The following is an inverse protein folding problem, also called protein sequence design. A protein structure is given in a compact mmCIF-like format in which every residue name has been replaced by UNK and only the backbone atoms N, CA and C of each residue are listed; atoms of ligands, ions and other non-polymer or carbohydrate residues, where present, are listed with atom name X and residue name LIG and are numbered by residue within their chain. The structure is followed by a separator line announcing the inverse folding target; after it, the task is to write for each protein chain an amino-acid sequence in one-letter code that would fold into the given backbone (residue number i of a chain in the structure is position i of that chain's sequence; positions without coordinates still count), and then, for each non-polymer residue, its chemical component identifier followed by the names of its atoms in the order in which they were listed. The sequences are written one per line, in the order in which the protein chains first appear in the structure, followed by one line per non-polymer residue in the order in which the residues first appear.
data_IF_000902516546
#
_entry.id   IF_000902516546
#
_cell.length_a   1.000
_cell.length_b   1.000
_cell.length_c   1.000
_cell.angle_alpha   90.00
_cell.angle_beta   90.00
_cell.angle_gamma   90.00
#
_symmetry.space_group_name_H-M   'P 1'
#
loop_
_entity.id
_entity.type
_entity.pdbx_description
1 polymer ?
#
# COMPACT_ATOMS: atom_id res chain seq x y z
N UNK A 1 -3.35 35.32 -52.43
CA UNK A 1 -4.60 35.55 -51.64
C UNK A 1 -5.18 33.66 -51.56
N UNK A 2 -5.70 33.47 -52.80
CA UNK A 2 -6.18 31.69 -52.87
C UNK A 2 -5.66 31.11 -53.03
N UNK A 3 -4.42 30.94 -53.26
CA UNK A 3 -3.52 29.63 -52.58
C UNK A 3 -2.74 29.21 -51.20
N UNK A 4 -2.53 30.28 -50.54
CA UNK A 4 -2.03 30.62 -49.22
C UNK A 4 -3.81 29.58 -48.25
N UNK A 5 -4.86 30.57 -48.82
CA UNK A 5 -5.92 29.98 -48.36
C UNK A 5 -6.25 28.36 -48.13
N UNK A 6 -5.69 28.06 -49.79
CA UNK A 6 -5.67 26.35 -49.86
C UNK A 6 -5.22 25.74 -49.14
N UNK A 7 -3.84 26.28 -48.73
CA UNK A 7 -2.70 25.23 -48.08
C UNK A 7 -3.05 25.16 -46.42
N UNK A 8 -3.92 26.45 -46.16
CA UNK A 8 -4.02 26.56 -44.73
C UNK A 8 -5.03 25.21 -44.54
N UNK A 9 -6.13 25.21 -45.47
CA UNK A 9 -7.43 24.20 -45.38
C UNK A 9 -7.32 23.06 -45.73
N UNK A 10 -5.72 22.61 -46.26
CA UNK A 10 -5.38 21.49 -46.47
C UNK A 10 -4.61 20.75 -45.18
N UNK A 11 -3.82 22.02 -44.58
CA UNK A 11 -3.10 21.94 -43.58
C UNK A 11 -4.35 21.18 -41.93
N UNK A 12 -5.62 22.05 -41.97
CA UNK A 12 -6.56 21.93 -40.96
C UNK A 12 -7.18 20.40 -41.26
N UNK A 13 -7.20 20.17 -42.63
CA UNK A 13 -7.70 18.49 -43.19
C UNK A 13 -6.73 17.46 -42.75
N UNK A 14 -6.15 17.81 -42.69
CA UNK A 14 -4.67 16.98 -42.45
C UNK A 14 -4.67 16.67 -41.45
N UNK A 15 -4.78 17.90 -40.34
CA UNK A 15 -4.28 17.58 -38.83
C UNK A 15 -5.75 17.53 -38.44
N UNK A 16 -7.27 17.26 -38.90
CA UNK A 16 -8.35 16.47 -38.49
C UNK A 16 -8.32 15.13 -38.97
N UNK A 17 -7.80 14.90 -40.02
CA UNK A 17 -7.12 13.23 -40.28
C UNK A 17 -6.15 12.92 -39.24
N UNK A 18 -5.08 13.23 -39.28
CA UNK A 18 -4.32 12.79 -37.70
C UNK A 18 -4.70 12.63 -36.37
N UNK A 19 -6.07 13.62 -35.73
CA UNK A 19 -6.44 13.76 -35.09
C UNK A 19 -7.34 12.22 -34.96
N UNK A 20 -8.20 12.21 -36.10
CA UNK A 20 -9.11 10.94 -35.73
C UNK A 20 -8.42 9.64 -35.65
N UNK A 21 -7.05 9.66 -36.42
CA UNK A 21 -6.50 8.11 -36.29
C UNK A 21 -5.70 8.40 -34.99
N UNK A 22 -5.30 9.23 -34.17
CA UNK A 22 -4.99 9.10 -32.77
C UNK A 22 -6.09 8.76 -31.79
N UNK A 23 -7.38 9.31 -31.94
CA UNK A 23 -8.56 8.62 -31.46
C UNK A 23 -8.65 7.47 -31.86
N UNK A 24 -8.64 6.64 -33.01
CA UNK A 24 -8.90 5.40 -32.78
C UNK A 24 -7.80 4.41 -32.32
N UNK A 25 -6.78 4.68 -32.16
CA UNK A 25 -5.23 4.14 -31.41
C UNK A 25 -5.73 4.23 -30.42
N UNK A 26 -6.05 5.24 -29.30
CA UNK A 26 -6.46 5.43 -28.15
C UNK A 26 -7.85 5.17 -28.06
N UNK A 27 -8.82 4.32 -28.55
CA UNK A 27 -10.15 3.37 -28.66
C UNK A 27 -9.14 1.77 -28.78
N UNK A 28 -8.61 2.01 -29.33
CA UNK A 28 -8.17 0.48 -29.09
C UNK A 28 -6.97 -0.25 -27.93
N UNK A 29 -6.15 1.03 -28.01
CA UNK A 29 -5.33 1.01 -26.85
C UNK A 29 -6.46 0.87 -25.59
N UNK A 30 -7.19 1.88 -25.08
CA UNK A 30 -7.90 1.73 -23.79
C UNK A 30 -9.39 -0.11 -24.40
N UNK A 31 -9.55 -0.49 -24.99
CA UNK A 31 -10.02 -1.74 -25.38
C UNK A 31 -9.21 -2.64 -24.66
N UNK A 32 -8.21 -2.95 -25.49
CA UNK A 32 -6.81 -3.44 -25.02
C UNK A 32 -6.53 -3.60 -23.75
N UNK A 33 -6.55 -2.34 -23.00
CA UNK A 33 -6.45 -2.24 -21.41
C UNK A 33 -7.46 -3.21 -20.69
N UNK A 34 -8.90 -2.48 -20.98
CA UNK A 34 -9.82 -2.87 -20.23
C UNK A 34 -10.23 -4.59 -20.89
N UNK A 35 -9.74 -5.17 -21.57
CA UNK A 35 -9.34 -6.76 -22.28
C UNK A 35 -8.88 -7.30 -21.03
N UNK A 36 -7.55 -6.75 -20.51
CA UNK A 36 -6.47 -7.76 -19.79
C UNK A 36 -7.02 -7.08 -18.41
N UNK A 37 -7.51 -6.23 -18.09
CA UNK A 37 -7.89 -6.00 -16.95
C UNK A 37 -9.17 -7.23 -16.35
N UNK A 38 -9.45 -7.16 -16.97
CA UNK A 38 -10.83 -8.31 -17.17
C UNK A 38 -10.21 -10.05 -17.27
N UNK A 39 -9.58 -9.78 -17.72
CA UNK A 39 -8.76 -11.18 -17.76
C UNK A 39 -7.92 -11.15 -16.31
N UNK A 40 -7.37 -10.16 -16.06
CA UNK A 40 -6.43 -10.25 -14.68
C UNK A 40 -7.70 -10.72 -13.40
N UNK A 41 -8.79 -9.78 -13.98
CA UNK A 41 -9.72 -9.76 -12.43
C UNK A 41 -10.64 -11.17 -12.47
N UNK A 42 -10.71 -11.94 -13.67
CA UNK A 42 -11.26 -13.26 -13.95
C UNK A 42 -9.97 -14.27 -13.38
N UNK A 43 -8.65 -14.34 -13.21
CA UNK A 43 -7.65 -15.27 -13.08
C UNK A 43 -7.75 -14.37 -11.99
N UNK A 44 -7.72 -13.55 -10.81
CA UNK A 44 -8.07 -13.64 -9.68
C UNK A 44 -9.29 -14.16 -8.97
N UNK A 45 -10.51 -14.07 -9.33
CA UNK A 45 -11.73 -14.67 -8.86
C UNK A 45 -11.48 -16.20 -8.70
N UNK A 46 -11.09 -16.87 -10.05
CA UNK A 46 -10.77 -17.95 -10.22
C UNK A 46 -9.68 -18.72 -9.01
N UNK A 47 -8.39 -17.80 -9.06
CA UNK A 47 -7.35 -18.15 -8.25
C UNK A 47 -7.77 -17.92 -6.37
N UNK A 48 -8.58 -17.25 -6.20
CA UNK A 48 -9.67 -16.86 -5.15
C UNK A 48 -10.08 -18.49 -4.86
N UNK A 49 -11.10 -18.56 -5.70
CA UNK A 49 -12.27 -20.31 -5.39
C UNK A 49 -11.67 -20.97 -5.27
N UNK A 50 -10.49 -21.41 -5.93
CA UNK A 50 -9.35 -22.53 -5.71
C UNK A 50 -8.65 -22.68 -4.45
N UNK A 51 -8.47 -21.37 -3.85
CA UNK A 51 -7.64 -21.73 -2.41
C UNK A 51 -8.69 -21.69 -1.48
N UNK A 52 -10.12 -20.72 -1.76
CA UNK A 52 -11.27 -21.31 -0.74
C UNK A 52 -11.70 -22.84 -0.65
N UNK A 53 -11.41 -23.48 -1.89
CA UNK A 53 -12.30 -24.62 -2.27
C UNK A 53 -10.96 -25.64 -1.06
N UNK A 54 -9.68 -25.57 -1.48
CA UNK A 54 -8.46 -25.77 -0.71
C UNK A 54 -7.87 -25.95 0.87
N UNK A 55 -8.69 -25.01 1.00
CA UNK A 55 -8.72 -24.80 2.26
C UNK A 55 -10.26 -25.13 2.99
N UNK A 56 -10.87 -25.05 2.45
CA UNK A 56 -12.35 -26.31 2.93
C UNK A 56 -11.75 -27.46 2.94
N UNK A 57 -11.43 -28.00 1.85
CA UNK A 57 -11.43 -29.48 1.94
C UNK A 57 -9.88 -29.90 3.09
N UNK A 58 -9.24 -29.08 2.73
CA UNK A 58 -8.04 -29.40 4.46
C UNK A 58 -8.20 -29.18 5.58
N UNK A 59 -9.33 -28.32 5.98
CA UNK A 59 -10.34 -27.90 7.28
C UNK A 59 -11.08 -29.56 7.22
N UNK A 60 -11.86 -30.19 6.38
CA UNK A 60 -12.66 -31.13 6.27
C UNK A 60 -11.95 -32.33 6.58
N UNK A 61 -10.71 -32.54 6.00
CA UNK A 61 -10.53 -33.66 6.06
C UNK A 61 -8.99 -33.81 7.87
N UNK A 62 -8.91 -32.55 8.04
CA UNK A 62 -8.56 -32.48 9.45
C UNK A 62 -9.60 -32.60 10.41
N UNK A 63 -10.52 -32.09 10.27
CA UNK A 63 -11.72 -32.73 11.20
C UNK A 63 -12.30 -34.02 11.27
N UNK A 64 -12.30 -34.49 10.08
CA UNK A 64 -12.46 -36.29 10.04
C UNK A 64 -11.29 -37.03 10.65
N UNK A 65 -10.11 -36.50 10.51
CA UNK A 65 -9.28 -37.06 10.63
C UNK A 65 -9.12 -37.00 12.47
N UNK A 66 -9.49 -35.99 12.92
CA UNK A 66 -9.50 -36.13 14.15
C UNK A 66 -10.34 -36.54 15.16
N UNK A 67 -11.84 -36.34 14.37
CA UNK A 67 -13.14 -37.37 14.82
C UNK A 67 -12.81 -38.98 14.99
N UNK A 68 -12.07 -39.57 13.87
CA UNK A 68 -11.70 -40.84 13.90
C UNK A 68 -10.61 -40.98 14.81
N UNK A 69 -9.64 -40.07 15.36
CA UNK A 69 -9.06 -40.58 16.61
C UNK A 69 -9.20 -40.28 17.88
N UNK A 70 -10.41 -39.73 17.74
CA UNK A 70 -10.97 -39.20 19.12
C UNK A 70 -11.84 -40.77 18.99
N UNK A 71 -12.75 -41.37 18.21
CA UNK A 71 -13.15 -42.66 18.31
C UNK A 71 -12.87 -43.91 18.65
N UNK A 72 -11.27 -43.91 17.75
CA UNK A 72 -10.38 -44.79 18.29
C UNK A 72 -9.87 -44.58 19.63
N UNK A 73 -9.65 -43.47 20.70
CA UNK A 73 -9.36 -43.51 21.89
C UNK A 73 -10.75 -43.77 22.48
N UNK A 74 -11.71 -43.66 22.61
CA UNK A 74 -13.03 -43.83 22.98
C UNK A 74 -12.81 -44.92 23.06
N UNK A 75 -13.00 -46.06 22.05
CA UNK A 75 -12.78 -47.38 21.94
C UNK A 75 -12.10 -47.75 22.93
N UNK A 76 -10.79 -47.93 22.15
CA UNK A 76 -9.47 -48.15 23.51
C UNK A 76 -9.42 -48.06 25.34
N UNK A 77 -10.31 -46.80 25.62
CA UNK A 77 -10.56 -46.65 26.76
C UNK A 77 -11.69 -47.21 27.50
N UNK A 78 -12.75 -47.74 26.32
CA UNK A 78 -13.70 -48.51 27.40
C UNK A 78 -13.38 -49.90 27.46
N UNK A 79 -12.78 -50.56 26.26
CA UNK A 79 -11.99 -51.79 26.14
C UNK A 79 -11.51 -51.91 27.51
N UNK A 80 -10.38 -50.88 27.88
CA UNK A 80 -9.30 -50.84 29.16
C UNK A 80 -10.36 -51.13 30.15
N UNK A 81 -11.30 -50.29 30.65
CA UNK A 81 -12.12 -50.33 31.64
C UNK A 81 -12.84 -51.48 31.71
N UNK A 82 -13.46 -52.29 30.69
CA UNK A 82 -14.18 -53.35 30.57
C UNK A 82 -12.85 -54.52 31.11
N UNK A 83 -11.28 -54.23 30.76
CA UNK A 83 -10.67 -55.43 31.27
C UNK A 83 -10.09 -54.91 32.32
N UNK A 84 -10.42 -54.50 33.27
CA UNK A 84 -10.49 -53.53 34.47
C UNK A 84 -11.31 -54.59 35.23
N UNK A 85 -12.59 -54.08 35.17
CA UNK A 85 -13.80 -54.68 35.86
C UNK A 85 -13.86 -56.24 35.95
N UNK A 86 -13.60 -57.01 34.06
CA UNK A 86 -12.87 -58.15 34.77
C UNK A 86 -12.50 -58.73 35.42
N UNK A 87 -10.79 -58.23 35.20
CA UNK A 87 -10.54 -58.13 36.74
C UNK A 87 -10.42 -58.49 37.62
N UNK A 88 -10.96 -57.31 38.01
CA UNK A 88 -12.10 -56.90 39.45
C UNK A 88 -12.85 -57.56 39.67
N UNK A 89 -13.13 -58.38 38.91
CA UNK A 89 -14.82 -59.34 39.53
C UNK A 89 -13.89 -60.42 39.60
N UNK A 90 -13.07 -61.34 38.67
CA UNK A 90 -12.05 -62.33 39.41
C UNK A 90 -11.29 -62.14 40.38
N UNK A 91 -10.66 -61.29 40.74
CA UNK A 91 -9.87 -61.19 42.07
C UNK A 91 -10.81 -61.23 43.08
N UNK A 92 -12.39 -60.62 42.88
CA UNK A 92 -13.57 -60.58 44.09
C UNK A 92 -13.63 -62.24 44.50
N UNK A 93 -14.33 -62.56 43.12
CA UNK A 93 -14.05 -64.20 43.34
C UNK A 93 -13.30 -65.33 44.14
N UNK A 94 -11.87 -65.13 43.45
CA UNK A 94 -11.05 -65.64 44.19
C UNK A 94 -10.65 -65.47 45.83
N UNK A 95 -10.61 -63.93 46.29
CA UNK A 95 -11.14 -63.67 47.25
C UNK A 95 -11.83 -64.25 48.40
N UNK A 96 -13.59 -64.03 47.91
CA UNK A 96 -14.46 -65.32 48.15
C UNK A 96 -14.20 -66.77 48.54
N UNK A 97 -13.94 -67.53 47.31
CA UNK A 97 -13.10 -68.61 47.26
C UNK A 97 -11.96 -68.57 48.57
N UNK A 98 -10.97 -68.11 48.41
CA UNK A 98 -10.29 -67.68 49.75
C UNK A 98 -11.67 -68.35 50.99
N UNK A 99 -11.61 -67.09 51.40
CA UNK A 99 -12.70 -67.14 52.40
C UNK A 99 -13.46 -68.51 52.55
N UNK A 100 -13.93 -68.84 51.63
CA UNK A 100 -14.73 -69.88 51.86
C UNK A 100 -13.96 -71.53 52.42
N UNK A 101 -12.66 -71.83 51.97
CA UNK A 101 -11.93 -72.89 52.09
C UNK A 101 -11.28 -72.36 53.21
N UNK A 102 -11.26 -71.29 54.21
CA UNK A 102 -10.19 -71.21 55.62
C UNK A 102 -11.34 -71.37 56.69
N UNK A 103 -11.55 -72.90 57.38
CA UNK A 103 -12.54 -72.98 58.47
C UNK A 103 -11.57 -73.07 60.06
N UNK A 104 -9.99 -72.53 59.85
CA UNK A 104 -9.13 -72.20 61.24
C UNK A 104 -8.92 -70.67 60.50
N UNK A 105 -8.59 -69.97 61.82
CA UNK A 105 -8.74 -68.22 61.67
C UNK A 105 -7.40 -67.99 61.07
N UNK A 106 -7.62 -67.24 59.72
CA UNK A 106 -6.81 -67.36 58.57
C UNK A 106 -5.99 -66.26 58.97
N UNK A 107 -4.75 -67.02 59.39
CA UNK A 107 -3.23 -65.82 59.07
C UNK A 107 -2.96 -65.86 57.19
N UNK A 108 -3.23 -65.01 57.09
CA UNK A 108 -3.09 -64.27 55.76
C UNK A 108 -1.16 -64.54 55.78
N UNK A 109 -0.72 -65.18 54.79
CA UNK A 109 0.89 -65.10 54.79
C UNK A 109 1.96 -64.37 54.59
N UNK A 110 2.70 -63.59 55.31
CA UNK A 110 3.14 -62.53 55.45
C UNK A 110 3.56 -62.14 54.12
N UNK A 111 3.90 -63.39 53.24
CA UNK A 111 4.36 -63.28 52.08
C UNK A 111 3.22 -62.44 50.95
N UNK A 112 1.67 -62.84 50.44
CA UNK A 112 1.30 -62.79 50.18
C UNK A 112 0.61 -60.65 50.27
N UNK A 113 0.81 -60.77 51.72
CA UNK A 113 0.48 -58.71 51.88
C UNK A 113 1.87 -58.17 51.37
N UNK A 114 2.81 -58.76 51.58
CA UNK A 114 4.15 -58.13 50.65
C UNK A 114 4.02 -58.06 49.21
N UNK A 115 3.93 -58.84 48.74
CA UNK A 115 3.26 -58.83 47.22
C UNK A 115 2.39 -57.95 47.22
N UNK A 116 1.47 -58.03 47.24
CA UNK A 116 0.34 -56.77 47.40
C UNK A 116 0.90 -55.28 47.73
N UNK A 117 1.29 -54.97 48.38
CA UNK A 117 2.23 -54.04 49.04
C UNK A 117 3.06 -53.60 47.87
N UNK A 118 4.26 -53.92 47.34
CA UNK A 118 4.49 -54.03 46.04
C UNK A 118 4.21 -53.63 44.92
N UNK A 119 2.92 -53.98 44.59
CA UNK A 119 1.62 -54.02 43.64
C UNK A 119 1.17 -52.63 43.90
N UNK A 120 0.97 -52.29 45.01
CA UNK A 120 0.48 -51.18 45.42
C UNK A 120 1.15 -49.81 45.26
N UNK A 121 2.57 -50.04 45.84
CA UNK A 121 3.57 -49.02 45.50
C UNK A 121 3.53 -49.00 44.29
N UNK A 122 3.90 -50.20 43.24
CA UNK A 122 3.92 -49.69 41.84
C UNK A 122 3.21 -48.94 40.84
N UNK A 123 1.98 -49.23 41.26
CA UNK A 123 0.59 -48.15 40.53
C UNK A 123 0.59 -47.26 40.90
N UNK A 124 0.68 -46.67 42.55
CA UNK A 124 1.09 -45.25 43.01
C UNK A 124 1.91 -45.07 42.05
N UNK A 125 3.05 -45.62 41.87
CA UNK A 125 4.10 -44.75 41.19
C UNK A 125 3.73 -44.07 39.69
N UNK A 126 3.05 -45.08 38.92
CA UNK A 126 2.72 -45.23 37.50
C UNK A 126 1.50 -43.97 37.64
N UNK A 127 0.29 -44.14 38.72
CA UNK A 127 -0.67 -43.08 38.96
C UNK A 127 0.02 -41.81 38.74
N UNK A 128 0.87 -41.46 39.96
CA UNK A 128 1.38 -40.24 39.73
C UNK A 128 2.23 -39.69 39.00
N UNK A 129 2.91 -40.26 37.86
CA UNK A 129 3.18 -40.27 36.53
C UNK A 129 2.53 -39.39 35.44
N UNK A 130 1.41 -40.48 35.28
CA UNK A 130 0.66 -40.09 34.56
C UNK A 130 -0.27 -38.88 35.22
N UNK A 131 -0.17 -38.79 36.28
CA UNK A 131 -0.81 -36.90 36.35
C UNK A 131 -0.14 -36.24 36.59
N UNK A 132 1.26 -36.28 36.57
CA UNK A 132 2.30 -35.49 36.05
C UNK A 132 2.15 -35.19 34.53
N UNK A 133 1.99 -36.46 33.94
CA UNK A 133 1.90 -36.10 31.99
C UNK A 133 0.64 -35.14 32.36
N UNK A 134 -0.46 -35.71 32.37
CA UNK A 134 -1.76 -34.79 32.47
C UNK A 134 -1.78 -33.29 32.99
N UNK A 135 -0.83 -33.05 33.66
CA UNK A 135 -0.83 -31.64 34.20
C UNK A 135 0.21 -31.01 33.38
N UNK A 136 1.42 -32.06 32.64
CA UNK A 136 2.00 -30.71 32.01
C UNK A 136 1.34 -30.93 30.52
N UNK A 137 0.29 -31.48 30.27
CA UNK A 137 -0.36 -31.21 29.17
C UNK A 137 -1.43 -30.17 29.20
N UNK A 138 -2.03 -30.32 30.23
CA UNK A 138 -3.01 -29.39 30.67
C UNK A 138 -2.25 -27.82 30.92
N UNK A 139 -1.28 -27.43 30.45
CA UNK A 139 -0.26 -26.54 31.34
C UNK A 139 0.21 -25.97 29.74
N UNK A 140 0.89 -27.00 28.94
CA UNK A 140 0.58 -26.41 27.27
C UNK A 140 -0.76 -26.09 26.72
N UNK A 141 -1.70 -26.69 26.94
CA UNK A 141 -3.48 -26.19 26.41
C UNK A 141 -3.54 -24.96 26.81
N UNK A 142 -3.41 -24.18 28.02
CA UNK A 142 -3.60 -23.15 28.75
C UNK A 142 -2.62 -22.12 28.12
N UNK A 143 -1.28 -22.02 27.59
CA UNK A 143 -0.37 -21.48 27.06
C UNK A 143 -1.14 -21.33 25.36
N UNK A 144 -0.84 -22.34 24.69
CA UNK A 144 -1.66 -22.50 22.99
C UNK A 144 -3.23 -21.63 23.25
N UNK A 145 -4.16 -22.19 24.24
CA UNK A 145 -5.27 -20.96 24.11
C UNK A 145 -5.20 -19.83 24.48
N UNK A 146 -3.91 -19.21 25.52
CA UNK A 146 -3.83 -17.44 25.31
C UNK A 146 -3.13 -17.12 24.04
N UNK A 147 -2.00 -17.86 23.66
CA UNK A 147 -1.39 -17.78 22.41
C UNK A 147 -2.83 -17.31 21.38
N UNK A 148 -3.24 -18.86 21.26
CA UNK A 148 -4.58 -18.60 20.28
C UNK A 148 -5.65 -17.09 19.94
N UNK A 149 -5.81 -16.94 21.34
CA UNK A 149 -6.56 -15.32 21.87
C UNK A 149 -6.05 -14.09 21.23
N UNK A 150 -4.84 -14.25 21.81
CA UNK A 150 -3.65 -12.99 20.95
C UNK A 150 -3.86 -13.14 19.89
N UNK A 151 -3.63 -13.96 18.64
CA UNK A 151 -3.98 -14.10 17.40
C UNK A 151 -5.13 -13.74 17.05
N UNK A 152 -5.85 -14.24 17.38
CA UNK A 152 -7.43 -13.99 16.97
C UNK A 152 -7.41 -12.61 17.27
N UNK A 153 -7.14 -11.39 18.43
CA UNK A 153 -7.30 -10.23 18.83
C UNK A 153 -6.08 -9.44 17.30
N UNK A 154 -5.21 -10.07 16.63
CA UNK A 154 -4.41 -9.16 15.75
C UNK A 154 -5.13 -9.41 15.10
N UNK A 155 -5.96 -10.61 14.42
CA UNK A 155 -6.44 -10.89 12.99
C UNK A 155 -7.81 -9.75 13.13
N UNK A 156 -8.81 -9.49 14.25
CA UNK A 156 -9.43 -8.71 14.32
C UNK A 156 -9.01 -7.11 14.03
N UNK A 157 -8.02 -6.70 14.42
CA UNK A 157 -7.03 -5.62 14.50
C UNK A 157 -7.38 -5.28 12.78
N UNK A 158 -6.87 -6.18 12.17
CA UNK A 158 -5.99 -6.49 11.30
C UNK A 158 -7.40 -6.00 9.95
N UNK A 159 -8.84 -7.52 10.28
CA UNK A 159 -9.76 -7.00 9.15
C UNK A 159 -10.21 -5.70 9.54
N UNK A 160 -10.63 -5.11 10.67
CA UNK A 160 -10.82 -3.59 10.81
C UNK A 160 -10.06 -2.58 9.77
N UNK A 161 -8.49 -2.21 10.03
CA UNK A 161 -7.55 -1.76 9.20
C UNK A 161 -7.61 -1.98 7.91
N UNK A 162 -8.23 -3.19 6.86
CA UNK A 162 -8.49 -3.79 5.37
C UNK A 162 -9.55 -3.15 5.27
N UNK A 163 -10.62 -2.71 6.23
CA UNK A 163 -12.05 -2.30 6.37
C UNK A 163 -11.98 -0.89 6.14
N UNK A 164 -11.33 -0.38 6.84
CA UNK A 164 -11.05 0.72 6.89
C UNK A 164 -10.30 1.57 5.68
N UNK A 165 -9.07 1.02 5.18
CA UNK A 165 -8.79 1.21 3.66
C UNK A 165 -9.68 0.64 2.35
N UNK A 166 -10.63 -0.52 2.82
CA UNK A 166 -11.51 -0.11 1.51
C UNK A 166 -12.40 0.82 1.41
N UNK A 167 -12.64 1.44 2.83
CA UNK A 167 -13.61 2.57 2.52
C UNK A 167 -13.35 3.83 2.48
N UNK A 168 -11.20 3.94 2.58
CA UNK A 168 -10.77 5.09 2.12
C UNK A 168 -10.96 5.42 0.48
N UNK A 169 -10.64 3.92 0.02
CA UNK A 169 -10.37 3.88 -1.75
C UNK A 169 -11.68 4.21 -2.18
N UNK A 170 -12.74 3.45 -1.31
CA UNK A 170 -14.09 3.86 -1.93
C UNK A 170 -14.52 5.80 -2.52
N UNK A 171 -14.29 6.29 -1.45
CA UNK A 171 -14.17 7.87 -1.01
C UNK A 171 -12.99 8.78 -2.47
N UNK A 172 -11.92 7.81 -2.28
CA UNK A 172 -10.90 8.21 -3.15
C UNK A 172 -11.60 8.28 -4.61
N UNK A 173 -12.20 6.76 -4.86
CA UNK A 173 -12.86 6.82 -6.09
C UNK A 173 -13.75 7.67 -6.48
N UNK A 174 -14.76 7.91 -5.32
CA UNK A 174 -15.82 8.89 -5.68
C UNK A 174 -15.39 10.27 -5.84
N UNK A 175 -13.79 10.95 -4.81
CA UNK A 175 -13.91 11.97 -5.84
C UNK A 175 -12.81 11.80 -7.07
N UNK A 176 -12.52 11.06 -7.51
CA UNK A 176 -11.96 10.98 -8.73
C UNK A 176 -12.95 10.79 -9.68
N UNK A 177 -13.94 10.30 -9.42
CA UNK A 177 -15.30 10.29 -10.09
C UNK A 177 -15.85 12.03 -10.37
N UNK A 178 -15.80 12.90 -9.49
CA UNK A 178 -16.63 13.91 -9.06
C UNK A 178 -15.38 15.06 -10.03
N UNK A 179 -14.30 14.85 -9.55
CA UNK A 179 -12.94 15.53 -10.54
C UNK A 179 -12.81 15.29 -12.14
N UNK A 180 -13.15 14.15 -12.21
CA UNK A 180 -13.48 13.75 -13.90
C UNK A 180 -14.93 14.41 -14.08
N UNK A 181 -15.56 14.76 -13.55
CA UNK A 181 -17.10 15.07 -14.13
C UNK A 181 -17.10 16.73 -14.31
N UNK A 182 -16.14 17.39 -13.03
CA UNK A 182 -15.90 18.85 -13.03
C UNK A 182 -14.87 18.93 -14.44
N UNK A 183 -14.02 17.93 -14.51
CA UNK A 183 -13.00 18.44 -15.45
C UNK A 183 -13.75 18.11 -16.99
N UNK A 184 -14.95 17.61 -17.12
CA UNK A 184 -15.75 17.43 -18.42
C UNK A 184 -16.99 18.73 -18.29
N UNK A 185 -17.01 19.22 -17.27
CA UNK A 185 -18.02 20.30 -17.23
C UNK A 185 -16.67 21.35 -17.69
N UNK A 186 -15.86 21.54 -17.20
CA UNK A 186 -14.75 22.72 -17.46
C UNK A 186 -14.72 22.43 -18.98
N UNK A 187 -14.41 21.42 -19.60
CA UNK A 187 -14.13 21.22 -21.07
C UNK A 187 -15.39 21.28 -22.06
N UNK A 188 -16.27 20.98 -21.54
CA UNK A 188 -17.98 21.59 -22.03
C UNK A 188 -18.28 23.12 -22.15
N UNK A 189 -17.87 23.74 -21.10
CA UNK A 189 -17.80 25.39 -20.84
C UNK A 189 -16.48 26.01 -21.57
N UNK A 190 -15.34 25.55 -21.31
CA UNK A 190 -14.15 25.91 -22.08
C UNK A 190 -14.91 25.64 -24.06
N UNK A 191 -15.30 24.29 -24.27
CA UNK A 191 -15.68 24.12 -25.62
C UNK A 191 -16.95 25.66 -25.71
N UNK A 192 -18.23 25.92 -25.19
CA UNK A 192 -19.43 26.88 -25.36
C UNK A 192 -18.61 28.09 -25.21
N UNK A 193 -17.15 28.54 -24.29
CA UNK A 193 -16.64 30.31 -24.42
C UNK A 193 -15.88 29.74 -26.07
N UNK A 194 -15.59 29.10 -26.47
CA UNK A 194 -14.97 28.76 -28.05
C UNK A 194 -15.95 28.86 -28.72
N UNK A 195 -17.03 28.33 -28.66
CA UNK A 195 -18.20 28.67 -29.63
C UNK A 195 -18.75 30.22 -29.89
N UNK A 196 -18.39 30.95 -28.52
CA UNK A 196 -18.55 32.50 -27.82
C UNK A 196 -17.82 33.13 -28.85
N UNK A 197 -16.54 32.74 -28.79
CA UNK A 197 -14.94 33.25 -28.73
C UNK A 197 -15.22 33.13 -30.80
N UNK A 198 -15.30 32.04 -31.12
CA UNK A 198 -15.99 31.77 -32.90
C UNK A 198 -16.28 33.08 -33.34
N UNK A 199 -17.09 33.77 -32.57
CA UNK A 199 -17.82 34.81 -33.63
C UNK A 199 -16.86 36.59 -33.35
N UNK A 200 -15.70 36.01 -32.52
CA UNK A 200 -14.15 37.00 -32.66
C UNK A 200 -13.44 36.94 -32.23
N UNK A 201 -12.35 35.69 -33.35
CA UNK A 201 -11.48 35.42 -33.89
C UNK A 201 -10.17 34.72 -33.21
N UNK A 202 -9.66 34.31 -33.78
CA UNK A 202 -8.35 33.97 -33.62
C UNK A 202 -7.61 33.84 -32.11
N UNK A 203 -6.81 32.94 -31.33
CA UNK A 203 -6.09 33.31 -30.24
C UNK A 203 -5.59 32.22 -29.32
N UNK A 204 -5.97 31.15 -29.89
CA UNK A 204 -5.14 29.79 -28.75
C UNK A 204 -3.62 29.62 -28.40
N UNK A 205 -3.03 29.62 -29.71
CA UNK A 205 -1.60 29.71 -29.46
C UNK A 205 -0.56 30.80 -29.31
N UNK A 206 -1.81 32.07 -29.20
CA UNK A 206 -0.92 33.29 -29.24
C UNK A 206 -0.85 33.77 -27.70
N UNK A 207 -1.92 33.38 -26.68
CA UNK A 207 -1.74 33.36 -25.28
C UNK A 207 -0.46 33.45 -24.90
N UNK A 208 0.29 32.53 -24.61
CA UNK A 208 1.70 31.88 -24.20
C UNK A 208 2.38 32.80 -24.56
N UNK A 209 2.59 33.13 -25.76
CA UNK A 209 3.64 33.80 -26.67
C UNK A 209 3.56 35.68 -25.64
N UNK A 210 2.22 35.88 -26.51
CA UNK A 210 1.64 37.52 -25.75
C UNK A 210 2.09 37.26 -24.44
N UNK A 211 1.82 36.59 -23.25
CA UNK A 211 2.41 36.77 -22.25
C UNK A 211 3.80 37.05 -21.69
N UNK A 212 4.78 36.52 -22.71
CA UNK A 212 6.21 37.25 -22.82
C UNK A 212 5.94 38.26 -23.59
N UNK A 213 5.29 38.60 -24.48
CA UNK A 213 5.89 39.88 -25.13
C UNK A 213 5.06 41.15 -24.41
N UNK A 214 4.17 40.89 -23.68
CA UNK A 214 3.95 42.56 -22.94
C UNK A 214 4.38 42.24 -21.73
N UNK A 215 5.46 41.46 -21.46
CA UNK A 215 6.06 41.71 -20.08
C UNK A 215 4.95 41.22 -18.68
N UNK A 216 4.20 40.16 -19.04
CA UNK A 216 2.88 39.24 -18.48
C UNK A 216 4.16 38.05 -17.14
N UNK A 217 5.35 37.95 -17.75
CA UNK A 217 5.87 37.43 -16.84
C UNK A 217 6.21 38.10 -15.73
N UNK A 218 7.38 39.24 -16.11
CA UNK A 218 7.73 39.90 -14.81
C UNK A 218 6.07 40.39 -13.87
N UNK A 219 5.27 40.54 -14.01
CA UNK A 219 4.30 40.81 -13.65
C UNK A 219 3.86 39.44 -12.59
N UNK A 220 4.28 38.49 -13.03
CA UNK A 220 3.69 37.06 -12.18
C UNK A 220 4.70 37.01 -11.48
N UNK A 221 6.29 37.20 -12.04
CA UNK A 221 6.91 37.09 -11.08
C UNK A 221 6.89 37.86 -9.71
N UNK A 222 6.74 39.07 -10.18
CA UNK A 222 6.11 40.01 -8.96
C UNK A 222 5.04 39.59 -7.89
N UNK A 223 4.48 38.80 -8.30
CA UNK A 223 3.48 37.96 -7.34
C UNK A 223 3.67 36.80 -6.64
N UNK A 224 5.21 36.29 -7.20
CA UNK A 224 6.05 35.51 -6.10
C UNK A 224 6.32 35.86 -4.90
N UNK A 225 6.40 37.14 -4.64
CA UNK A 225 6.53 38.02 -3.51
C UNK A 225 5.22 38.74 -2.68
N UNK A 226 4.10 38.42 -3.33
CA UNK A 226 2.75 39.04 -2.97
C UNK A 226 2.48 38.52 -1.74
N UNK A 227 1.93 39.44 -0.73
CA UNK A 227 1.61 38.96 0.66
C UNK A 227 0.57 37.89 0.82
N UNK A 228 -0.58 38.12 -0.27
CA UNK A 228 -1.84 37.24 -0.28
C UNK A 228 -1.52 35.99 -0.53
N UNK A 229 -1.59 34.94 0.42
CA UNK A 229 -1.04 33.43 0.33
C UNK A 229 -1.65 32.80 -1.55
N UNK A 230 -3.21 32.90 -1.64
CA UNK A 230 -3.94 32.80 -2.72
C UNK A 230 -3.23 33.06 -3.97
N UNK A 231 -2.46 34.56 -4.38
CA UNK A 231 -2.10 34.99 -5.29
C UNK A 231 -0.72 34.44 -5.66
N UNK A 232 0.20 33.96 -4.68
CA UNK A 232 1.72 33.67 -4.39
C UNK A 232 1.67 32.42 -5.39
N UNK A 233 0.68 31.36 -4.32
CA UNK A 233 0.20 30.06 -4.81
C UNK A 233 0.06 29.62 -6.13
N UNK A 234 -0.80 30.63 -6.62
CA UNK A 234 -1.50 30.60 -8.00
C UNK A 234 0.02 30.65 -8.71
N UNK A 235 0.85 32.34 -8.63
CA UNK A 235 2.00 32.84 -9.39
C UNK A 235 2.69 31.55 -9.42
N UNK A 236 3.27 30.80 -8.29
CA UNK A 236 4.01 29.48 -8.23
C UNK A 236 3.98 28.64 -9.19
N UNK A 237 2.54 28.14 -9.51
CA UNK A 237 1.96 27.40 -10.50
C UNK A 237 1.73 27.87 -12.00
N UNK A 238 1.98 28.65 -11.76
CA UNK A 238 1.84 29.31 -13.49
C UNK A 238 3.15 29.31 -13.63
N UNK A 239 4.52 29.90 -13.11
CA UNK A 239 5.80 29.81 -13.44
C UNK A 239 6.03 28.26 -13.21
N UNK A 240 5.89 27.22 -12.65
CA UNK A 240 6.11 25.66 -12.95
C UNK A 240 5.57 25.39 -14.09
N UNK A 241 3.93 25.60 -14.07
CA UNK A 241 3.77 25.35 -15.77
C UNK A 241 4.54 26.05 -17.04
N UNK A 242 4.79 26.97 -16.58
CA UNK A 242 5.75 27.71 -17.92
C UNK A 242 6.89 27.37 -18.17
N UNK A 243 7.49 26.54 -16.94
CA UNK A 243 9.15 25.89 -17.18
C UNK A 243 8.98 24.38 -17.48
N UNK A 244 8.19 24.03 -17.62
CA UNK A 244 8.00 22.83 -18.27
C UNK A 244 8.26 22.51 -20.14
N UNK A 245 8.06 24.17 -20.35
CA UNK A 245 8.64 24.25 -22.02
C UNK A 245 10.01 24.95 -22.05
N UNK A 246 11.05 24.32 -22.47
CA UNK A 246 12.09 24.21 -22.66
C UNK A 246 12.65 25.92 -22.98
N UNK A 247 11.61 26.82 -24.47
CA UNK A 247 11.80 27.78 -24.84
C UNK A 247 11.67 28.68 -23.35
N UNK A 248 11.26 28.77 -22.52
CA UNK A 248 10.65 29.28 -21.55
C UNK A 248 11.71 29.38 -20.50
N UNK A 249 12.28 28.40 -19.91
CA UNK A 249 13.26 27.77 -18.74
C UNK A 249 14.73 29.19 -19.16
N UNK A 250 14.97 28.95 -20.06
CA UNK A 250 15.70 30.45 -19.81
C UNK A 250 15.63 31.84 -19.54
N UNK A 251 14.24 32.14 -20.41
CA UNK A 251 14.07 33.20 -20.36
C UNK A 251 13.27 33.61 -18.58
N UNK A 252 12.91 32.75 -18.48
CA UNK A 252 12.40 32.66 -16.63
C UNK A 252 13.65 33.18 -15.67
N UNK A 253 14.44 32.11 -15.84
CA UNK A 253 16.19 32.51 -15.20
C UNK A 253 16.42 33.99 -15.75
N UNK A 254 16.64 34.35 -16.43
CA UNK A 254 16.80 35.97 -17.04
C UNK A 254 15.99 37.12 -16.20
N UNK A 255 14.41 36.09 -15.97
CA UNK A 255 13.71 37.41 -15.73
C UNK A 255 14.11 37.53 -14.06
N UNK A 256 14.65 36.88 -13.56
CA UNK A 256 15.10 36.96 -11.96
C UNK A 256 13.39 35.45 -11.42
N UNK A 257 13.02 34.89 -12.04
CA UNK A 257 12.18 33.72 -11.66
C UNK A 257 13.24 32.58 -10.70
N UNK A 258 14.34 32.80 -10.97
CA UNK A 258 15.07 31.66 -10.41
C UNK A 258 14.89 31.89 -8.64
N UNK A 259 15.75 33.41 -8.37
CA UNK A 259 16.03 33.83 -7.08
C UNK A 259 14.59 33.83 -6.19
N UNK A 260 13.62 34.64 -6.86
CA UNK A 260 12.22 34.35 -6.21
C UNK A 260 11.87 32.65 -5.92
N UNK A 261 12.25 31.52 -6.65
CA UNK A 261 11.39 30.24 -6.63
C UNK A 261 12.77 29.91 -5.06
N UNK A 262 13.75 29.99 -5.33
CA UNK A 262 14.64 29.79 -4.27
C UNK A 262 14.93 30.06 -2.84
N UNK A 263 14.16 31.59 -2.72
CA UNK A 263 13.77 32.35 -1.98
C UNK A 263 12.52 31.70 -1.17
N UNK A 264 11.59 31.16 -2.03
CA UNK A 264 9.84 30.84 -1.52
C UNK A 264 10.23 29.77 -1.16
N UNK A 265 11.14 28.83 -2.07
CA UNK A 265 11.08 27.08 -0.99
C UNK A 265 12.07 27.54 0.19
N UNK A 266 12.90 28.32 0.27
CA UNK A 266 13.76 28.69 1.87
C UNK A 266 12.53 28.71 2.51
N UNK A 267 11.73 29.68 2.69
CA UNK A 267 11.03 30.81 3.60
C UNK A 267 9.53 30.20 3.53
N UNK A 268 9.10 29.12 2.72
CA UNK A 268 7.75 28.66 3.27
C UNK A 268 7.55 27.61 3.64
N UNK A 269 6.50 27.86 4.76
CA UNK A 269 6.19 26.61 5.45
C UNK A 269 4.51 25.76 5.22
N UNK A 270 4.52 26.58 3.90
CA UNK A 270 2.77 26.07 2.94
C UNK A 270 3.99 24.54 2.11
N UNK A 271 3.49 23.69 2.26
CA UNK A 271 4.04 22.25 1.69
C UNK A 271 3.67 22.46 0.09
N UNK A 272 2.37 22.82 -0.22
CA UNK A 272 1.85 23.06 -1.68
C UNK A 272 2.65 24.10 -2.21
N UNK A 273 3.04 24.94 -1.16
CA UNK A 273 4.25 26.13 -2.48
C UNK A 273 5.51 24.97 -2.61
N UNK A 274 6.16 24.93 -1.16
CA UNK A 274 7.82 23.99 -1.43
C UNK A 274 7.50 22.88 -2.55
N UNK A 275 6.37 22.18 -2.72
CA UNK A 275 6.51 21.12 -3.61
C UNK A 275 5.96 22.12 -5.22
N UNK A 276 5.16 22.96 -5.79
CA UNK A 276 5.15 23.51 -6.85
C UNK A 276 6.83 24.36 -7.18
N UNK A 277 7.26 25.00 -5.62
CA UNK A 277 8.12 25.74 -6.53
C UNK A 277 9.59 24.94 -6.78
N UNK A 278 9.59 23.48 -5.79
CA UNK A 278 10.61 22.37 -5.98
C UNK A 278 10.17 21.94 -7.44
N UNK A 279 9.09 21.75 -7.84
CA UNK A 279 8.57 21.19 -9.76
C UNK A 279 8.81 22.56 -10.04
N UNK A 280 9.32 23.57 -10.20
CA UNK A 280 9.86 24.42 -10.94
C UNK A 280 11.08 24.28 -10.97
N UNK A 281 12.13 24.48 -10.13
CA UNK A 281 13.16 24.10 -10.04
C UNK A 281 13.66 23.05 -10.69
N UNK A 282 13.03 21.63 -10.85
CA UNK A 282 13.14 20.51 -11.62
C UNK A 282 13.58 20.99 -13.16
N UNK A 283 12.25 21.27 -12.96
CA UNK A 283 12.11 22.02 -14.66
C UNK A 283 13.12 23.04 -15.38
N UNK A 284 13.39 23.73 -14.80
CA UNK A 284 14.17 24.60 -14.97
C UNK A 284 15.63 24.21 -14.90
N UNK A 285 15.89 22.68 -14.03
CA UNK A 285 17.32 22.15 -14.35
C UNK A 285 17.78 21.37 -15.28
N UNK A 286 16.41 20.88 -15.86
CA UNK A 286 16.37 20.31 -17.06
C UNK A 286 17.46 21.03 -18.38
N UNK A 287 17.67 22.16 -18.15
CA UNK A 287 18.70 23.38 -19.34
C UNK A 287 20.02 23.36 -18.43
N UNK A 288 20.99 22.97 -18.99
CA UNK A 288 22.61 23.00 -18.90
C UNK A 288 22.99 24.02 -17.96
N UNK A 289 22.62 25.74 -18.72
CA UNK A 289 22.65 26.84 -18.28
C UNK A 289 22.17 27.06 -16.88
N UNK A 290 21.13 26.93 -17.11
CA UNK A 290 20.40 27.21 -15.51
C UNK A 290 20.83 26.22 -15.01
N UNK A 291 21.28 24.79 -14.75
CA UNK A 291 21.95 24.31 -13.62
C UNK A 291 23.31 25.20 -13.28
N UNK A 292 24.36 25.64 -13.88
CA UNK A 292 25.13 26.46 -13.55
C UNK A 292 24.48 27.71 -12.25
N UNK A 293 23.80 28.33 -12.55
CA UNK A 293 22.90 29.28 -11.93
C UNK A 293 22.40 28.83 -10.96
N UNK A 294 21.51 27.79 -10.90
CA UNK A 294 20.95 26.85 -9.48
C UNK A 294 21.68 26.46 -8.84
N UNK A 295 22.95 26.10 -8.74
CA UNK A 295 24.16 25.68 -8.18
C UNK A 295 25.01 27.21 -7.50
N UNK A 296 25.36 28.03 -8.19
CA UNK A 296 25.94 28.90 -8.07
C UNK A 296 24.91 29.72 -6.96
N UNK A 297 23.62 29.92 -7.24
CA UNK A 297 22.82 30.63 -6.06
C UNK A 297 22.23 29.25 -4.87
N UNK A 298 23.52 28.33 -4.61
CA UNK A 298 22.90 27.69 -3.01
C UNK A 298 22.13 26.76 -3.40
N UNK A 299 21.54 26.47 -4.88
CA UNK A 299 20.39 25.71 -5.01
C UNK A 299 20.12 24.24 -4.29
N UNK A 300 21.36 23.62 -4.37
CA UNK A 300 21.55 22.28 -3.76
C UNK A 300 21.54 22.32 -2.41
N UNK A 301 21.85 23.37 -1.37
CA UNK A 301 21.56 23.30 -0.19
C UNK A 301 20.86 23.80 0.21
N UNK A 302 19.57 24.52 -0.46
CA UNK A 302 18.58 24.87 0.07
C UNK A 302 17.15 23.29 -0.77
N UNK A 303 17.45 22.98 -1.51
CA UNK A 303 16.52 21.52 -1.91
C UNK A 303 17.42 20.95 -0.63
N UNK A 304 18.50 20.34 -0.55
CA UNK A 304 18.80 19.16 0.59
C UNK A 304 18.00 19.40 2.17
N UNK A 305 17.98 21.06 2.50
CA UNK A 305 17.31 21.23 3.62
C UNK A 305 15.96 20.70 3.57
N UNK A 306 15.37 21.49 2.43
CA UNK A 306 13.72 20.69 1.79
C UNK A 306 13.66 19.77 2.04
N UNK A 307 14.61 19.08 1.48
CA UNK A 307 14.04 17.46 1.58
C UNK A 307 14.59 16.81 3.24
N UNK A 308 15.15 17.61 3.87
CA UNK A 308 15.59 17.01 5.39
C UNK A 308 14.52 17.28 6.52
N UNK A 309 13.52 18.53 6.01
CA UNK A 309 12.08 19.06 6.72
C UNK A 309 10.88 18.78 6.13
N UNK A 310 10.98 18.32 4.77
CA UNK A 310 9.71 17.80 4.12
C UNK A 310 8.99 16.69 4.96
N UNK A 311 8.10 16.39 5.47
CA UNK A 311 7.04 14.71 5.44
C UNK A 311 6.13 14.36 3.94
N UNK A 312 5.98 15.60 3.32
CA UNK A 312 5.14 15.16 1.88
C UNK A 312 5.70 14.37 1.11
N UNK A 313 5.73 13.35 0.84
CA UNK A 313 6.30 12.46 -0.26
C UNK A 313 6.51 12.68 -1.62
N UNK A 314 5.25 13.54 -2.20
CA UNK A 314 5.36 14.39 -3.40
C UNK A 314 6.58 15.87 -3.22
N UNK A 315 6.44 16.22 -2.55
CA UNK A 315 7.60 17.10 -2.40
C UNK A 315 8.86 16.60 -2.23
N UNK A 316 9.08 15.12 -1.73
CA UNK A 316 10.81 14.93 -1.52
C UNK A 316 10.82 14.26 -3.24
N UNK A 317 9.82 13.98 -3.82
CA UNK A 317 9.83 13.65 -4.95
C UNK A 317 10.35 14.22 -6.13
N UNK A 318 10.16 15.59 -5.97
CA UNK A 318 10.06 17.33 -7.02
C UNK A 318 11.85 17.38 -6.28
N UNK A 319 11.90 17.73 -5.50
CA UNK A 319 13.09 17.65 -4.66
C UNK A 319 14.77 16.53 -5.24
N UNK A 320 14.19 15.54 -5.02
CA UNK A 320 14.69 14.34 -5.65
C UNK A 320 14.96 14.51 -7.18
N UNK A 321 13.99 14.71 -7.84
CA UNK A 321 13.86 15.06 -9.38
C UNK A 321 14.69 16.71 -9.79
N UNK A 322 14.77 17.75 -8.85
CA UNK A 322 15.79 18.62 -9.14
C UNK A 322 17.03 18.51 -8.50
N UNK A 323 17.37 17.92 -7.80
CA UNK A 323 18.92 17.09 -7.41
C UNK A 323 19.26 16.55 -8.43
N UNK A 324 18.77 15.07 -9.04
CA UNK A 324 19.17 14.76 -10.28
C UNK A 324 19.51 15.51 -11.30
N UNK A 325 18.48 16.05 -11.61
CA UNK A 325 19.25 16.83 -12.95
C UNK A 325 20.12 17.94 -12.49
N UNK A 326 20.38 18.31 -11.42
CA UNK A 326 21.71 19.17 -11.16
C UNK A 326 23.19 18.29 -11.17
N UNK A 327 22.24 17.15 -11.05
CA UNK A 327 23.91 15.79 -11.00
C UNK A 327 24.19 14.98 -11.99
N UNK A 328 23.07 14.76 -13.18
CA UNK A 328 23.25 14.48 -14.75
C UNK A 328 24.56 14.64 -15.23
N UNK A 329 24.60 16.06 -15.21
CA UNK A 329 25.85 16.26 -15.87
C UNK A 329 27.55 16.49 -15.35
N UNK A 330 28.02 15.36 -15.98
CA UNK A 330 29.27 14.28 -15.43
C UNK A 330 30.59 15.53 -15.17
N UNK A 331 30.68 16.14 -15.08
CA UNK A 331 31.26 17.48 -14.55
C UNK A 331 31.63 17.51 -13.09
N UNK A 332 30.32 17.54 -12.67
CA UNK A 332 30.26 18.03 -11.36
C UNK A 332 30.94 17.26 -10.09
N UNK A 333 31.31 15.81 -10.14
CA UNK A 333 31.78 15.10 -9.17
C UNK A 333 33.04 15.44 -8.00
N UNK A 334 32.37 16.64 -8.17
CA UNK A 334 33.60 17.11 -6.79
C UNK A 334 32.63 18.56 -6.17
N UNK A 335 31.08 18.38 -5.60
CA UNK A 335 31.02 18.83 -4.29
C UNK A 335 32.26 18.43 -3.28
N UNK A 336 33.09 19.27 -3.13
CA UNK A 336 34.02 19.57 -1.99
C UNK A 336 33.03 18.85 -0.22
N UNK A 337 32.44 17.81 -0.01
CA UNK A 337 32.40 18.33 1.33
C UNK A 337 33.55 19.19 2.34
N UNK A 338 33.17 20.26 2.40
CA UNK A 338 34.33 21.04 3.44
C UNK A 338 33.28 21.03 4.99
N UNK A 339 33.86 21.35 5.87
CA UNK A 339 33.43 21.06 7.07
C UNK A 339 32.12 21.46 7.72
#
# INVERSE_FOLDING_TARGET
MKEESMVKVKEEIDYKSLCRRLDRELDKLTMEYERQQKVFEDDIERLTTEAQHCILEAQQNYSDSLEKERLKYQKDYKESIKRLEEKVMENKKKYEEFCMTSTEEAFVPAEEVVILKKILQRETLLRNAAEGEINHLKNQMAELKMLEASRESDILKLRKMLEDEAHQKEKFKGEIARLQSQLLQLGFEVGKTKQQQQASGNGEKASVAKLFEQGGLQKILSLLEAEATDARINAVKIVANLSSEETNQKKIVEAGGLTSLLTLLKNSQDETTQRVAASAIANLAMNETNQDLIVAQGGINILSMTAANAEDPQTLRMVAGAIANLCGNGERSIIKCED
#
